data_IF_317398003815
#
_entry.id   IF_317398003815
#
_cell.length_a   1.000
_cell.length_b   1.000
_cell.length_c   1.000
_cell.angle_alpha   90.00
_cell.angle_beta   90.00
_cell.angle_gamma   90.00
#
_symmetry.space_group_name_H-M   'P 1'
#
loop_
_entity.id
_entity.type
_entity.pdbx_description
1 polymer ?
#
# COMPACT_ATOMS: atom_id res chain seq x y z
N UNK A 1 0.26 -9.96 -15.34
CA UNK A 1 -0.67 -10.48 -15.09
C UNK A 1 -1.85 -10.18 -15.54
N UNK A 2 -2.69 -11.73 -15.99
CA UNK A 2 -3.73 -11.60 -16.72
C UNK A 2 -4.97 -10.99 -15.22
N UNK A 3 -5.89 -9.72 -16.41
CA UNK A 3 -7.01 -9.93 -15.70
C UNK A 3 -7.38 -10.93 -14.64
N UNK A 4 -8.35 -10.53 -13.41
CA UNK A 4 -9.08 -11.48 -12.81
C UNK A 4 -10.19 -11.50 -13.17
N UNK A 5 -10.44 -12.73 -13.54
CA UNK A 5 -12.04 -13.68 -14.35
C UNK A 5 -12.65 -13.58 -13.36
N UNK A 6 -12.81 -13.32 -11.87
CA UNK A 6 -14.03 -13.30 -11.15
C UNK A 6 -14.75 -12.48 -11.35
N UNK A 7 -15.99 -12.62 -11.25
CA UNK A 7 -17.07 -11.70 -11.28
C UNK A 7 -17.20 -10.52 -10.12
N UNK A 8 -17.11 -11.14 -9.36
CA UNK A 8 -17.52 -10.24 -7.93
C UNK A 8 -16.21 -9.30 -7.27
N UNK A 9 -15.09 -10.30 -7.41
CA UNK A 9 -13.75 -9.36 -7.34
C UNK A 9 -13.60 -8.15 -8.37
N UNK A 10 -14.18 -8.70 -9.68
CA UNK A 10 -14.54 -7.14 -10.66
C UNK A 10 -14.87 -6.38 -10.51
N UNK A 11 -16.41 -7.06 -9.89
CA UNK A 11 -17.61 -5.72 -9.59
C UNK A 11 -17.22 -4.97 -8.44
N UNK A 12 -16.10 -5.41 -7.36
CA UNK A 12 -16.16 -5.01 -6.14
C UNK A 12 -14.57 -4.38 -6.52
N UNK A 13 -13.70 -4.31 -7.41
CA UNK A 13 -12.71 -3.80 -7.90
C UNK A 13 -13.40 -2.10 -8.23
N UNK A 14 -14.67 -2.29 -9.55
CA UNK A 14 -14.61 -1.22 -10.36
C UNK A 14 -15.31 -0.20 -9.29
N UNK A 15 -16.58 -1.08 -7.64
CA UNK A 15 -17.11 -0.18 -6.67
C UNK A 15 -16.00 0.46 -6.01
N UNK A 16 -15.39 -0.01 -5.38
CA UNK A 16 -14.06 0.56 -4.97
C UNK A 16 -13.59 1.92 -5.54
N UNK A 17 -13.48 1.83 -6.68
CA UNK A 17 -12.81 3.30 -8.00
C UNK A 17 -14.01 3.99 -7.81
N UNK A 18 -15.19 3.41 -7.95
CA UNK A 18 -16.43 4.56 -8.09
C UNK A 18 -16.62 5.58 -7.00
N UNK A 19 -16.66 4.67 -5.39
CA UNK A 19 -16.99 5.80 -4.04
C UNK A 19 -15.43 5.91 -3.45
N UNK A 20 -14.69 5.91 -4.17
CA UNK A 20 -13.04 6.81 -4.12
C UNK A 20 -13.25 8.39 -4.90
N UNK A 21 -13.63 8.12 -6.38
CA UNK A 21 -14.28 9.21 -7.13
C UNK A 21 -15.17 9.99 -6.32
N UNK A 22 -16.32 9.43 -5.14
CA UNK A 22 -17.59 9.78 -4.83
C UNK A 22 -16.91 10.68 -3.62
N UNK A 23 -15.88 10.71 -2.90
CA UNK A 23 -15.20 11.00 -1.74
C UNK A 23 -14.48 12.12 -2.06
N UNK A 24 -13.68 11.94 -3.00
CA UNK A 24 -12.45 12.74 -2.98
C UNK A 24 -12.63 13.70 -4.72
N UNK A 25 -13.64 12.91 -5.30
CA UNK A 25 -14.04 13.88 -6.69
C UNK A 25 -13.55 12.95 -7.86
N UNK A 26 -13.85 13.08 -8.70
CA UNK A 26 -12.90 12.59 -10.17
C UNK A 26 -11.63 13.27 -10.42
N UNK A 27 -10.36 12.92 -10.67
CA UNK A 27 -9.72 14.30 -11.25
C UNK A 27 -8.78 13.09 -12.23
N UNK A 28 -9.03 13.60 -13.64
CA UNK A 28 -8.13 12.90 -14.78
C UNK A 28 -6.91 12.75 -14.51
N UNK A 29 -6.88 11.37 -15.45
CA UNK A 29 -4.96 11.51 -15.45
C UNK A 29 -4.17 11.36 -13.84
N UNK A 30 -4.95 10.92 -12.42
CA UNK A 30 -4.84 10.84 -11.42
C UNK A 30 -5.23 9.56 -10.94
N UNK A 31 -4.50 9.44 -9.74
CA UNK A 31 -5.02 7.77 -8.88
C UNK A 31 -6.39 8.36 -8.03
N UNK A 32 -7.56 7.47 -8.15
CA UNK A 32 -8.60 7.36 -7.40
C UNK A 32 -8.20 7.68 -5.85
N UNK A 33 -6.97 7.36 -5.07
CA UNK A 33 -6.39 7.10 -4.01
C UNK A 33 -5.14 7.70 -4.55
N UNK A 34 -4.36 7.98 -3.17
CA UNK A 34 -2.83 8.18 -3.53
C UNK A 34 -2.29 9.11 -4.85
N UNK A 35 -3.28 10.06 -5.09
CA UNK A 35 -3.08 11.14 -6.27
C UNK A 35 -1.70 12.00 -6.10
N UNK A 36 -1.83 12.30 -5.28
CA UNK A 36 -0.56 13.44 -4.97
C UNK A 36 0.61 12.14 -4.60
N UNK A 37 2.21 12.55 -5.40
CA UNK A 37 3.31 11.95 -4.91
C UNK A 37 4.17 12.35 -5.72
N UNK A 38 5.49 11.38 -4.79
CA UNK A 38 6.99 11.87 -5.88
C UNK A 38 7.72 10.29 -6.03
N UNK A 39 7.58 10.16 -7.03
CA UNK A 39 8.96 8.89 -7.79
C UNK A 39 10.42 9.00 -7.46
N UNK A 40 11.11 8.32 -7.08
CA UNK A 40 12.45 8.20 -6.16
C UNK A 40 13.08 7.31 -6.87
N UNK A 41 14.26 7.37 -7.36
CA UNK A 41 15.06 5.94 -7.75
C UNK A 41 16.20 5.45 -6.76
N UNK A 42 16.32 4.08 -6.57
CA UNK A 42 17.38 3.83 -5.73
C UNK A 42 17.84 2.09 -5.53
N UNK A 43 18.33 2.05 -4.93
CA UNK A 43 19.43 0.75 -4.77
C UNK A 43 18.77 -0.19 -3.73
N UNK A 44 18.64 -1.30 -3.63
CA UNK A 44 18.04 -1.76 -2.22
C UNK A 44 19.96 -3.08 -2.53
N UNK A 45 20.01 -3.29 -1.32
CA UNK A 45 20.86 -4.25 -1.00
C UNK A 45 20.67 -5.41 -0.13
N UNK A 46 20.45 -5.84 0.01
CA UNK A 46 20.18 -7.85 0.84
C UNK A 46 21.40 -7.63 1.71
N UNK A 47 20.51 -7.89 3.09
CA UNK A 47 22.13 -8.51 4.34
C UNK A 47 22.52 -9.30 3.82
N UNK A 48 23.24 -10.05 4.46
CA UNK A 48 23.93 -11.52 4.00
C UNK A 48 23.15 -12.47 4.68
N UNK A 49 21.78 -12.39 5.34
CA UNK A 49 21.32 -13.47 5.79
C UNK A 49 19.84 -13.39 5.09
N UNK A 50 19.44 -12.42 3.84
CA UNK A 50 18.53 -12.54 3.47
C UNK A 50 17.95 -13.45 2.62
N UNK A 51 18.40 -14.29 1.83
CA UNK A 51 18.86 -15.65 0.97
C UNK A 51 18.74 -16.51 2.19
N UNK A 52 18.72 -16.80 3.08
CA UNK A 52 18.12 -17.27 4.02
C UNK A 52 16.82 -17.66 4.38
N UNK A 53 15.95 -16.45 4.15
CA UNK A 53 14.89 -16.24 4.62
C UNK A 53 14.14 -16.07 3.37
N UNK A 54 14.13 -16.30 1.85
CA UNK A 54 13.40 -16.30 0.93
C UNK A 54 14.59 -16.38 -0.37
N UNK A 55 14.08 -17.42 -1.04
CA UNK A 55 14.85 -17.59 -2.23
C UNK A 55 14.39 -16.33 -3.64
N UNK A 56 13.41 -15.41 -3.28
CA UNK A 56 13.17 -14.44 -4.20
C UNK A 56 14.91 -13.56 -4.79
N UNK A 57 14.33 -13.23 -5.96
CA UNK A 57 16.00 -12.60 -6.97
C UNK A 57 16.35 -11.27 -6.06
N UNK A 58 15.69 -10.48 -5.57
CA UNK A 58 16.13 -9.06 -4.78
C UNK A 58 16.19 -9.59 -3.21
N UNK A 59 16.23 -11.15 -3.08
CA UNK A 59 17.23 -11.40 -1.53
C UNK A 59 18.27 -12.30 -1.43
N UNK A 60 18.85 -12.22 -3.31
CA UNK A 60 19.63 -13.26 -3.50
C UNK A 60 20.58 -12.15 -4.32
N UNK A 61 19.96 -11.45 -5.17
CA UNK A 61 21.02 -10.72 -5.87
C UNK A 61 22.03 -9.67 -5.23
N UNK A 62 23.56 -9.19 -5.87
CA UNK A 62 24.04 -8.14 -4.81
C UNK A 62 23.37 -7.40 -4.41
N UNK A 63 22.56 -6.70 -5.45
CA UNK A 63 21.65 -5.67 -5.31
C UNK A 63 20.91 -5.53 -6.37
N UNK A 64 19.67 -4.46 -6.46
CA UNK A 64 18.77 -4.72 -7.00
C UNK A 64 18.02 -3.09 -7.22
N UNK A 65 17.97 -2.79 -8.35
CA UNK A 65 17.54 -1.15 -8.85
C UNK A 65 16.07 -1.07 -8.45
N UNK A 66 16.11 -0.06 -7.39
CA UNK A 66 14.56 0.19 -6.94
C UNK A 66 13.82 1.14 -7.41
N UNK A 67 12.74 1.22 -7.97
CA UNK A 67 11.63 2.78 -8.03
C UNK A 67 10.97 2.69 -6.87
N UNK A 68 11.06 3.93 -6.14
CA UNK A 68 9.68 3.91 -4.98
C UNK A 68 8.89 5.38 -5.55
N UNK A 69 8.33 5.51 -4.42
CA UNK A 69 7.12 6.32 -4.76
C UNK A 69 6.31 6.58 -3.28
N UNK A 70 6.76 7.77 -3.08
CA UNK A 70 5.84 8.91 -1.71
C UNK A 70 4.24 8.98 -2.20
N UNK A 71 3.73 8.84 -1.25
CA UNK A 71 2.30 9.57 -1.25
C UNK A 71 1.48 10.44 -0.28
N UNK A 72 0.40 10.89 -0.59
CA UNK A 72 -0.30 11.35 0.69
C UNK A 72 -1.88 10.49 0.72
N UNK A 73 -2.78 9.95 1.07
CA UNK A 73 -3.52 8.95 1.06
C UNK A 73 -4.59 9.20 0.18
N UNK A 74 -4.96 10.53 -0.20
CA UNK A 74 -6.33 11.13 -1.03
C UNK A 74 -5.91 10.62 -2.26
N UNK A 75 -7.51 10.90 -3.17
CA UNK A 75 -7.51 11.04 -4.38
C UNK A 75 -7.18 12.74 -5.27
N UNK A 76 -7.13 13.47 -3.99
CA UNK A 76 -7.00 14.71 -4.13
C UNK A 76 -5.27 15.67 -5.04
N UNK A 77 -5.24 15.77 -5.89
CA UNK A 77 -3.43 15.89 -6.75
C UNK A 77 -2.64 17.11 -6.19
N UNK A 78 -4.11 17.99 -5.80
CA UNK A 78 -2.95 19.50 -5.10
C UNK A 78 -2.92 19.42 -3.72
N UNK A 79 -3.93 18.24 -3.01
CA UNK A 79 -3.60 18.43 -1.53
C UNK A 79 -2.21 18.83 -0.83
N UNK A 80 -1.66 19.95 -0.22
CA UNK A 80 -0.67 20.27 0.42
C UNK A 80 -0.08 19.60 1.41
N UNK A 81 1.16 19.16 1.54
CA UNK A 81 1.64 17.93 1.90
C UNK A 81 1.61 18.22 3.42
N UNK A 82 1.70 19.42 3.51
CA UNK A 82 1.72 19.78 5.40
C UNK A 82 -0.22 19.21 5.92
N UNK A 83 -1.00 19.56 4.99
CA UNK A 83 -2.48 18.52 5.26
C UNK A 83 -2.77 17.53 5.92
N UNK A 84 -2.88 17.71 7.51
CA UNK A 84 -3.18 16.74 8.09
C UNK A 84 -4.09 15.27 7.46
N UNK A 85 -5.03 15.54 6.69
CA UNK A 85 -6.03 14.86 5.34
C UNK A 85 -5.42 13.87 4.37
N UNK A 86 -4.04 14.16 4.65
CA UNK A 86 -3.50 13.36 3.80
C UNK A 86 -2.74 12.63 4.67
N UNK A 87 -2.72 12.06 5.77
CA UNK A 87 -2.54 10.86 6.01
C UNK A 87 -3.26 9.63 6.10
N UNK A 88 -2.90 8.38 6.28
CA UNK A 88 -1.61 8.14 6.40
C UNK A 88 -0.51 8.35 5.14
N UNK A 89 0.31 8.53 5.05
CA UNK A 89 1.52 8.56 3.80
C UNK A 89 1.91 7.07 3.15
N UNK A 90 1.72 6.66 2.29
CA UNK A 90 2.09 5.50 1.51
C UNK A 90 3.77 5.52 1.07
N UNK A 91 3.95 4.50 0.66
CA UNK A 91 4.99 4.03 -0.02
C UNK A 91 5.28 2.90 -0.74
N UNK A 92 4.90 2.81 -1.88
CA UNK A 92 4.80 1.93 -2.99
C UNK A 92 6.98 1.94 -3.07
N UNK A 93 6.89 0.53 -3.01
CA UNK A 93 8.86 0.25 -3.85
C UNK A 93 8.19 -1.11 -4.61
N UNK A 94 8.83 -0.31 -5.85
CA UNK A 94 8.89 -1.33 -7.15
C UNK A 94 10.65 -2.15 -7.35
N UNK A 95 10.68 -3.14 -6.98
CA UNK A 95 11.90 -3.80 -7.24
C UNK A 95 12.19 -4.91 -8.63
N UNK A 96 13.22 -4.15 -9.48
CA UNK A 96 13.46 -4.28 -10.37
C UNK A 96 14.43 -5.68 -10.86
N UNK A 97 13.96 -7.06 -11.48
CA UNK A 97 14.65 -8.22 -10.73
C UNK A 97 15.38 -8.33 -12.12
N UNK A 98 14.73 -8.34 -13.66
CA UNK A 98 15.83 -8.59 -14.54
C UNK A 98 15.41 -7.74 -15.75
N UNK A 99 16.36 -7.15 -16.55
CA UNK A 99 16.08 -6.47 -18.17
C UNK A 99 15.90 -7.41 -19.22
N UNK A 100 14.31 -7.56 -19.07
CA UNK A 100 13.90 -8.71 -19.98
C UNK A 100 12.53 -8.06 -20.87
N UNK A 101 12.24 -8.45 -22.07
CA UNK A 101 10.91 -7.93 -22.53
C UNK A 101 9.65 -7.95 -22.01
N UNK A 102 9.50 -8.47 -21.05
CA UNK A 102 8.39 -8.65 -20.31
C UNK A 102 8.79 -8.02 -18.66
N UNK A 103 8.20 -7.18 -18.35
CA UNK A 103 8.96 -5.98 -17.15
C UNK A 103 8.71 -6.95 -15.80
N UNK A 104 10.21 -7.66 -15.41
CA UNK A 104 10.05 -8.84 -14.43
C UNK A 104 10.25 -7.42 -13.19
N UNK A 105 9.36 -7.74 -11.85
CA UNK A 105 9.38 -7.05 -10.78
C UNK A 105 8.30 -7.52 -9.78
N UNK A 106 8.68 -7.06 -8.32
CA UNK A 106 8.39 -7.41 -7.42
C UNK A 106 7.40 -5.84 -6.83
N UNK A 107 6.79 -5.63 -6.32
CA UNK A 107 6.16 -4.59 -5.62
C UNK A 107 5.78 -4.67 -4.06
N UNK A 108 5.98 -3.87 -3.54
CA UNK A 108 6.13 -3.84 -1.82
C UNK A 108 4.98 -2.86 -1.26
N UNK A 109 3.84 -2.29 -1.39
CA UNK A 109 3.09 -1.99 -1.39
C UNK A 109 2.61 -1.41 0.37
N UNK A 110 3.45 -0.46 0.98
CA UNK A 110 3.20 -0.05 2.30
C UNK A 110 2.03 1.66 2.80
N UNK A 111 1.70 1.54 4.31
CA UNK A 111 1.48 2.66 4.37
C UNK A 111 1.75 3.07 5.86
N UNK A 112 1.83 4.34 6.18
CA UNK A 112 2.71 4.83 7.59
C UNK A 112 1.39 4.67 8.51
N UNK A 113 1.23 3.41 9.02
CA UNK A 113 0.47 2.84 9.77
C UNK A 113 0.22 1.44 9.52
N UNK A 114 0.17 0.46 10.65
CA UNK A 114 -0.11 -1.05 10.54
C UNK A 114 -1.09 -1.44 9.97
N UNK A 115 -2.16 -0.72 9.97
CA UNK A 115 -3.52 -0.86 10.38
C UNK A 115 -4.21 -0.39 8.91
N UNK A 116 -5.05 -1.63 8.85
CA UNK A 116 -6.32 -0.95 8.01
C UNK A 116 -7.99 -1.10 8.02
N UNK A 117 -8.90 -0.28 7.43
CA UNK A 117 -10.08 -0.07 8.09
C UNK A 117 -10.87 -1.65 8.22
N UNK A 118 -10.60 -2.48 7.26
CA UNK A 118 -11.02 -3.28 6.58
C UNK A 118 -10.27 -5.06 6.36
N UNK A 119 -11.11 -5.98 6.75
CA UNK A 119 -10.28 -7.25 6.04
C UNK A 119 -10.23 -8.10 4.95
N UNK A 120 -10.66 -6.82 3.92
CA UNK A 120 -11.08 -7.95 2.62
C UNK A 120 -11.65 -6.76 1.83
N UNK A 121 -11.86 -6.79 0.48
CA UNK A 121 -11.86 -6.12 -0.30
C UNK A 121 -13.75 -5.71 -0.35
N UNK A 122 -14.48 -6.53 0.20
CA UNK A 122 -16.32 -6.15 0.18
C UNK A 122 -16.13 -5.14 1.81
N UNK A 123 -16.04 -5.46 2.39
CA UNK A 123 -15.57 -4.76 4.10
C UNK A 123 -14.94 -3.17 3.41
N UNK A 124 -13.57 -3.13 2.68
CA UNK A 124 -13.48 -1.89 2.49
C UNK A 124 -13.89 -0.96 1.63
N UNK A 125 -14.58 -1.90 0.35
CA UNK A 125 -16.06 -0.92 0.05
C UNK A 125 -16.99 -0.54 1.03
N UNK A 126 -17.80 -1.15 1.80
CA UNK A 126 -18.58 -0.84 3.24
C UNK A 126 -17.78 0.24 3.60
N UNK A 127 -16.66 0.37 4.45
CA UNK A 127 -15.91 1.27 5.07
C UNK A 127 -15.77 2.39 4.34
N UNK A 128 -15.58 2.63 2.81
CA UNK A 128 -15.71 3.61 2.46
C UNK A 128 -16.62 4.18 1.84
N UNK A 129 -17.86 3.43 1.31
CA UNK A 129 -19.11 3.89 1.74
C UNK A 129 -19.82 4.37 2.69
N UNK A 130 -19.19 4.29 3.78
CA UNK A 130 -19.89 4.87 4.95
C UNK A 130 -19.06 6.29 5.18
N UNK A 131 -17.97 6.72 4.51
CA UNK A 131 -17.48 7.66 4.36
C UNK A 131 -18.12 8.73 3.21
N UNK A 132 -18.57 7.72 2.27
CA UNK A 132 -18.79 8.90 0.99
C UNK A 132 -20.31 8.85 1.89
N UNK A 133 -21.05 8.42 2.37
CA UNK A 133 -22.34 8.71 3.00
C UNK A 133 -22.41 9.54 3.90
N UNK A 134 -21.17 10.12 4.89
CA UNK A 134 -21.57 10.56 6.18
C UNK A 134 -21.65 9.60 7.42
N UNK A 135 -22.36 8.71 7.28
CA UNK A 135 -22.48 7.52 8.43
C UNK A 135 -20.88 6.47 8.57
N UNK A 136 -19.85 7.04 8.29
CA UNK A 136 -18.57 6.71 9.12
C UNK A 136 -18.41 5.99 10.85
N UNK A 137 -19.30 6.99 11.34
CA UNK A 137 -19.50 6.94 13.05
C UNK A 137 -19.74 5.62 13.29
N UNK A 138 -21.18 5.18 12.49
CA UNK A 138 -21.75 4.14 12.78
C UNK A 138 -21.76 2.81 12.74
N UNK A 139 -20.39 2.77 11.17
CA UNK A 139 -20.00 1.45 11.02
C UNK A 139 -18.42 1.44 12.33
N UNK A 140 -17.87 2.59 12.39
CA UNK A 140 -16.64 2.41 12.99
C UNK A 140 -17.11 1.68 14.28
N UNK A 141 -18.56 2.03 15.26
CA UNK A 141 -18.65 1.85 16.13
C UNK A 141 -19.02 -0.07 16.00
N UNK A 142 -19.39 -0.27 14.89
CA UNK A 142 -19.48 -2.40 14.87
C UNK A 142 -18.29 -2.98 14.39
N UNK A 143 -17.39 -2.62 13.78
CA UNK A 143 -16.22 -2.54 13.30
C UNK A 143 -14.96 -2.11 13.89
N UNK A 144 -14.43 -3.40 14.60
CA UNK A 144 -12.96 -3.05 15.57
C UNK A 144 -11.83 -2.74 15.12
N UNK A 145 -11.64 -3.59 13.37
CA UNK A 145 -10.59 -3.19 12.38
C UNK A 145 -10.56 -1.40 11.87
N UNK A 146 -11.65 -0.98 11.60
CA UNK A 146 -12.08 0.35 11.51
C UNK A 146 -11.89 1.32 12.77
N UNK A 147 -12.33 0.86 14.00
CA UNK A 147 -12.43 1.62 15.25
C UNK A 147 -10.60 1.70 15.53
N UNK A 148 -9.69 0.58 15.04
CA UNK A 148 -8.25 0.68 15.29
C UNK A 148 -7.67 1.15 14.50
N UNK A 149 -7.99 0.91 13.15
CA UNK A 149 -7.41 1.91 12.11
C UNK A 149 -7.72 3.34 12.63
N UNK A 150 -8.67 3.83 12.79
CA UNK A 150 -9.21 5.76 12.87
C UNK A 150 -8.36 6.04 14.10
N UNK A 151 -8.33 5.40 15.19
CA UNK A 151 -7.82 5.38 16.80
C UNK A 151 -6.21 5.71 16.60
N UNK A 152 -5.70 4.95 15.90
CA UNK A 152 -4.05 4.53 15.53
C UNK A 152 -3.54 5.98 15.26
N UNK A 153 -2.63 6.46 15.86
CA UNK A 153 -1.79 7.59 15.59
C UNK A 153 -1.48 7.78 14.14
N UNK A 154 -1.33 8.96 13.19
CA UNK A 154 -1.43 8.98 12.00
C UNK A 154 -0.55 10.57 11.81
N UNK A 155 0.61 10.83 12.36
CA UNK A 155 1.16 12.18 12.70
C UNK A 155 1.54 12.56 11.57
N UNK A 156 1.64 13.63 10.74
CA UNK A 156 2.15 14.40 9.21
C UNK A 156 3.22 14.48 9.94
N UNK A 157 4.36 13.95 8.70
CA UNK A 157 5.41 13.66 8.98
C UNK A 157 6.76 14.58 8.59
N UNK A 158 7.55 15.39 9.17
CA UNK A 158 8.17 16.60 8.90
C UNK A 158 8.96 15.97 7.56
N UNK A 159 9.01 15.11 6.84
CA UNK A 159 9.37 14.20 6.01
C UNK A 159 8.94 13.32 5.72
N UNK A 160 8.52 12.65 3.90
CA UNK A 160 8.31 10.98 3.69
C UNK A 160 9.47 10.52 4.16
N UNK A 161 11.01 10.46 4.25
CA UNK A 161 11.88 10.13 4.24
C UNK A 161 12.40 9.94 6.38
N UNK A 162 11.47 10.31 6.87
CA UNK A 162 11.40 10.26 8.55
C UNK A 162 10.04 9.46 9.02
N UNK A 163 9.35 8.56 8.26
CA UNK A 163 8.38 7.84 8.77
C UNK A 163 8.77 6.71 8.75
N UNK A 164 7.83 6.11 9.30
CA UNK A 164 7.78 4.35 8.82
C UNK A 164 6.87 3.67 8.04
N UNK A 165 6.71 2.94 7.34
CA UNK A 165 5.87 2.11 6.50
C UNK A 165 5.51 0.69 6.31
N UNK A 166 4.52 0.20 6.62
CA UNK A 166 4.14 -0.91 6.74
C UNK A 166 3.33 -1.34 5.57
N UNK A 167 3.59 -2.90 5.13
CA UNK A 167 3.32 -3.32 4.06
C UNK A 167 1.53 -4.55 4.62
N UNK A 168 0.96 -3.73 5.81
CA UNK A 168 -0.15 -4.27 6.75
C UNK A 168 -0.09 -5.83 6.51
N UNK A 169 -0.38 -6.01 5.06
CA UNK A 169 -0.69 -7.19 4.94
C UNK A 169 0.69 -8.70 5.25
N UNK A 170 0.13 -9.43 5.54
CA UNK A 170 1.02 -10.58 5.46
C UNK A 170 1.63 -11.22 4.13
N UNK A 171 3.00 -11.57 4.39
CA UNK A 171 3.82 -12.78 2.78
C UNK A 171 4.00 -13.93 3.50
N UNK A 172 3.90 -14.83 3.13
CA UNK A 172 4.54 -16.06 2.91
C UNK A 172 5.94 -15.51 2.01
N UNK A 173 7.14 -15.74 2.79
CA UNK A 173 8.38 -16.33 2.27
C UNK A 173 9.18 -17.81 2.22
N UNK A 174 9.34 -17.93 1.21
CA UNK A 174 9.97 -19.41 1.25
C UNK A 174 11.45 -19.49 1.01
N UNK A 175 12.19 -20.00 1.67
CA UNK A 175 13.41 -20.20 1.42
C UNK A 175 13.97 -21.22 0.51
N UNK A 176 15.56 -21.44 0.18
CA UNK A 176 15.83 -22.37 -0.73
C UNK A 176 15.61 -23.47 -0.75
N UNK A 177 15.82 -23.72 0.54
CA UNK A 177 15.47 -25.38 0.96
C UNK A 177 13.68 -25.95 1.16
N UNK A 178 12.84 -24.75 1.06
CA UNK A 178 11.50 -25.36 0.97
C UNK A 178 10.78 -24.63 1.98
N UNK A 179 11.51 -24.08 3.41
CA UNK A 179 11.04 -23.57 4.55
C UNK A 179 10.48 -22.02 4.54
N UNK A 180 9.14 -22.58 4.75
CA UNK A 180 7.83 -21.05 5.02
C UNK A 180 7.93 -20.41 5.94
N UNK A 181 7.93 -19.31 6.15
CA UNK A 181 7.47 -18.03 6.97
C UNK A 181 6.73 -17.01 6.38
N UNK A 182 5.70 -17.19 7.61
CA UNK A 182 5.42 -15.23 7.34
C UNK A 182 5.77 -14.14 7.65
N UNK A 183 5.75 -12.73 7.19
CA UNK A 183 6.03 -11.68 7.46
C UNK A 183 5.57 -10.74 7.23
N UNK A 184 5.46 -9.71 7.75
CA UNK A 184 4.81 -7.94 7.71
C UNK A 184 6.49 -6.89 7.14
N UNK A 185 6.20 -6.58 5.99
CA UNK A 185 7.27 -5.54 5.84
C UNK A 185 7.25 -4.72 6.79
N UNK A 186 8.52 -3.69 6.81
CA UNK A 186 8.49 -2.56 7.71
C UNK A 186 9.86 -2.40 7.02
N UNK A 187 9.55 -0.69 6.38
CA UNK A 187 10.39 0.21 6.01
C UNK A 187 10.37 1.13 7.26
N UNK A 188 11.86 1.28 7.85
CA UNK A 188 12.65 2.02 8.61
C UNK A 188 13.53 3.11 8.33
N UNK A 189 13.11 4.26 8.29
CA UNK A 189 14.55 5.66 8.17
C UNK A 189 15.73 5.38 9.18
#
# INVERSE_FOLDING_TARGET
MPLPADDNLVTTSRSLVGVLHDIFGPHPGFRPAHAKGVLLKGIFRPTSTAAQVSRAQHFTNPETPIIARFSSSTGIPDLPDTDPNGNPRGLAVRFQLADSPRRLHTDIIAHSTPFFPAPNGEEALAFFRSVASGNAAAYIASHPAALAFVQAPKPTPVSFGREKYYSVNAFKLIAADGRERFVRYRWVP
#
